data_IF_901824185703
#
_entry.id   IF_901824185703
#
_cell.length_a   1.000
_cell.length_b   1.000
_cell.length_c   1.000
_cell.angle_alpha   90.00
_cell.angle_beta   90.00
_cell.angle_gamma   90.00
#
_symmetry.space_group_name_H-M   'P 1'
#
loop_
_entity.id
_entity.type
_entity.pdbx_description
1 polymer ?
#
# COMPACT_ATOMS: atom_id res chain seq x y z
N UNK A 1 6.53 -18.54 1.96
CA UNK A 1 5.75 -17.61 1.14
C UNK A 1 5.91 -16.07 1.51
N UNK A 2 6.10 -15.88 2.73
CA UNK A 2 5.69 -14.87 3.19
C UNK A 2 7.28 -13.95 3.23
N UNK A 3 8.46 -15.28 3.29
CA UNK A 3 9.76 -14.71 3.75
C UNK A 3 10.35 -14.78 1.90
N UNK A 4 9.74 -15.63 1.49
CA UNK A 4 9.94 -15.54 -0.68
C UNK A 4 9.81 -14.05 -0.88
N UNK A 5 8.54 -13.56 -0.74
CA UNK A 5 7.76 -12.23 -1.09
C UNK A 5 9.03 -11.61 -0.32
N UNK A 6 9.38 -11.05 0.65
CA UNK A 6 10.35 -10.56 1.40
C UNK A 6 11.97 -10.39 0.84
N UNK A 7 12.02 -11.07 0.23
CA UNK A 7 13.59 -12.07 -0.16
C UNK A 7 13.18 -11.07 -1.80
N UNK A 8 12.32 -11.44 -2.55
CA UNK A 8 12.38 -11.03 -3.28
C UNK A 8 12.02 -9.07 -4.36
N UNK A 9 11.24 -8.79 -3.08
CA UNK A 9 11.27 -7.20 -2.74
C UNK A 9 12.18 -6.56 -2.35
N UNK A 10 13.17 -7.21 -1.22
CA UNK A 10 14.35 -6.84 -1.11
C UNK A 10 15.46 -6.59 -2.02
N UNK A 11 15.07 -7.51 -2.90
CA UNK A 11 16.26 -7.29 -4.07
C UNK A 11 16.01 -6.77 -5.52
N UNK A 12 14.99 -6.20 -5.35
CA UNK A 12 14.46 -5.39 -6.72
C UNK A 12 14.85 -4.11 -6.44
N UNK A 13 14.83 -3.44 -7.82
CA UNK A 13 15.48 -1.63 -7.85
C UNK A 13 14.23 -0.94 -7.88
N UNK A 14 14.73 -0.96 -6.67
CA UNK A 14 13.45 0.73 -5.83
C UNK A 14 13.63 1.90 -5.77
N UNK A 15 14.48 2.19 -6.97
CA UNK A 15 14.79 3.90 -7.22
C UNK A 15 13.90 4.95 -7.19
N UNK A 16 13.94 5.67 -6.26
CA UNK A 16 12.57 6.57 -6.36
C UNK A 16 13.07 7.60 -7.49
N UNK A 17 11.81 7.71 -8.46
CA UNK A 17 12.19 8.60 -9.69
C UNK A 17 12.14 10.21 -9.21
N UNK A 18 12.77 10.72 -10.52
CA UNK A 18 12.96 12.03 -10.26
C UNK A 18 11.25 12.64 -10.90
N UNK A 19 10.86 13.88 -9.78
CA UNK A 19 9.56 14.21 -10.80
C UNK A 19 8.49 14.44 -9.70
N UNK A 20 7.39 15.12 -10.14
CA UNK A 20 6.00 15.10 -9.50
C UNK A 20 4.94 15.24 -10.16
N UNK A 21 3.68 14.59 -9.29
CA UNK A 21 3.48 14.89 -7.87
C UNK A 21 3.73 13.17 -7.89
N UNK A 22 3.93 13.02 -6.58
CA UNK A 22 4.36 11.36 -6.11
C UNK A 22 3.06 10.93 -5.24
N UNK A 23 2.88 9.59 -5.02
CA UNK A 23 1.80 8.64 -5.04
C UNK A 23 2.23 7.58 -4.57
N UNK A 24 1.52 7.01 -3.74
CA UNK A 24 1.49 5.60 -2.90
C UNK A 24 0.72 4.87 -2.75
N UNK A 25 0.64 3.46 -2.80
CA UNK A 25 -0.41 2.52 -2.25
C UNK A 25 0.70 1.25 -1.68
N UNK A 26 -0.50 0.92 -0.90
CA UNK A 26 -0.27 0.15 0.25
C UNK A 26 -0.89 -1.12 -0.42
N UNK A 27 0.29 -2.62 -0.51
CA UNK A 27 -0.40 -3.97 -1.44
C UNK A 27 -0.11 -4.61 0.30
N UNK A 28 -1.57 -4.88 1.10
CA UNK A 28 -1.67 -5.02 2.30
C UNK A 28 -1.79 -6.60 2.26
N UNK A 29 -0.98 -7.21 2.88
CA UNK A 29 -1.43 -8.77 2.61
C UNK A 29 -1.86 -9.74 4.25
N UNK A 30 -3.30 -9.72 4.14
CA UNK A 30 -3.69 -10.25 5.47
C UNK A 30 -3.17 -11.71 5.99
N UNK A 31 -2.66 -11.32 7.62
CA UNK A 31 -2.52 -12.88 7.70
C UNK A 31 -3.24 -12.92 9.04
N UNK A 32 -3.85 -14.23 8.84
CA UNK A 32 -4.81 -14.92 10.23
C UNK A 32 -3.63 -15.67 11.09
N UNK A 33 -2.97 -15.56 12.12
CA UNK A 33 -2.30 -16.54 12.78
C UNK A 33 -0.98 -17.10 12.24
N UNK A 34 -0.74 -18.24 12.24
CA UNK A 34 0.10 -18.83 12.17
C UNK A 34 0.66 -19.59 10.89
N UNK A 35 -0.68 -20.39 10.16
CA UNK A 35 -0.87 -20.36 8.72
C UNK A 35 -1.00 -19.49 7.40
N UNK A 36 -0.35 -19.28 6.88
CA UNK A 36 -0.88 -18.80 5.79
C UNK A 36 -1.23 -19.93 4.94
N UNK A 37 -2.62 -20.17 4.61
CA UNK A 37 -2.96 -21.17 3.39
C UNK A 37 -3.39 -20.54 2.45
N UNK A 38 -3.93 -19.07 2.32
CA UNK A 38 -4.12 -18.52 1.11
C UNK A 38 -4.33 -16.91 1.19
N UNK A 39 -3.30 -16.41 1.52
CA UNK A 39 -3.15 -14.90 1.77
C UNK A 39 -4.28 -13.95 0.44
N UNK A 40 -4.83 -13.33 1.94
CA UNK A 40 -5.71 -12.11 1.24
C UNK A 40 -5.40 -10.75 0.84
N UNK A 41 -5.45 -10.00 0.24
CA UNK A 41 -5.02 -8.66 -0.40
C UNK A 41 -6.37 -7.41 0.13
N UNK A 42 -6.00 -6.63 0.26
CA UNK A 42 -6.93 -5.82 0.77
C UNK A 42 -6.93 -4.41 -0.42
N UNK A 43 -8.47 -4.39 -1.00
CA UNK A 43 -9.17 -3.42 -1.76
C UNK A 43 -9.78 -2.47 -1.62
N UNK A 44 -9.69 -1.15 -2.02
CA UNK A 44 -10.58 -0.36 -1.79
C UNK A 44 -11.58 -0.16 -3.12
N UNK A 45 -12.58 0.10 -2.91
CA UNK A 45 -13.79 0.50 -3.84
C UNK A 45 -14.00 2.08 -3.86
N UNK A 46 -13.92 3.07 -4.72
CA UNK A 46 -14.24 4.20 -4.89
C UNK A 46 -16.00 4.30 -4.43
N UNK A 47 -16.41 5.37 -3.91
CA UNK A 47 -17.62 5.25 -3.92
C UNK A 47 -18.70 5.81 -5.55
N UNK A 48 -19.61 4.96 -5.50
CA UNK A 48 -20.51 5.12 -6.52
C UNK A 48 -21.09 6.53 -6.98
N UNK A 49 -20.65 7.25 -5.99
CA UNK A 49 -21.45 8.85 -5.43
C UNK A 49 -20.42 9.69 -6.16
N UNK A 50 -18.97 9.63 -6.47
CA UNK A 50 -18.11 10.45 -6.77
C UNK A 50 -18.08 10.67 -8.51
N UNK A 51 -17.54 11.92 -8.90
CA UNK A 51 -17.82 12.17 -10.20
C UNK A 51 -17.07 11.52 -11.31
N UNK A 52 -15.09 11.01 -10.58
CA UNK A 52 -14.09 10.88 -11.50
C UNK A 52 -13.62 9.03 -10.49
N UNK A 53 -13.68 8.37 -11.40
CA UNK A 53 -13.05 7.11 -10.97
C UNK A 53 -14.22 6.31 -9.80
N UNK A 54 -15.56 6.50 -10.34
CA UNK A 54 -16.79 5.91 -9.30
C UNK A 54 -16.60 4.48 -9.41
N UNK A 55 -16.36 3.89 -8.43
CA UNK A 55 -16.55 2.68 -8.41
C UNK A 55 -15.49 1.44 -8.51
N UNK A 56 -14.56 2.53 -8.98
CA UNK A 56 -12.88 1.87 -9.36
C UNK A 56 -12.71 0.99 -7.94
N UNK A 57 -12.06 0.06 -8.40
CA UNK A 57 -11.17 -0.74 -7.12
C UNK A 57 -9.57 -0.82 -7.74
N UNK A 58 -8.98 -0.71 -6.16
CA UNK A 58 -7.61 -0.17 -6.26
C UNK A 58 -6.93 -0.99 -4.85
N UNK A 59 -5.86 -0.57 -4.55
CA UNK A 59 -5.34 -0.65 -3.16
C UNK A 59 -5.46 0.50 -2.91
N UNK A 60 -5.48 0.26 -1.52
CA UNK A 60 -5.28 1.21 -0.65
C UNK A 60 -3.93 2.54 -0.50
N UNK A 61 -4.21 3.87 -1.02
CA UNK A 61 -3.24 5.01 -1.08
C UNK A 61 -3.77 6.37 -1.44
N UNK A 62 -2.84 6.81 -2.12
CA UNK A 62 -3.01 8.40 -2.22
C UNK A 62 -1.99 9.28 -2.15
N UNK A 63 -1.99 10.22 -2.67
CA UNK A 63 -0.94 11.54 -3.28
C UNK A 63 -0.23 11.80 -1.97
N UNK A 64 1.12 12.24 -1.85
CA UNK A 64 1.98 12.49 -0.64
C UNK A 64 1.39 14.03 -0.24
N UNK A 65 1.79 14.11 0.86
CA UNK A 65 1.47 15.03 1.60
C UNK A 65 2.94 15.80 2.01
N UNK A 66 2.56 17.07 2.30
CA UNK A 66 4.06 17.80 3.21
C UNK A 66 4.72 17.04 4.12
N UNK A 67 3.57 16.39 5.04
CA UNK A 67 3.55 15.59 5.87
C UNK A 67 4.03 14.91 6.39
N UNK A 68 4.40 13.97 5.23
CA UNK A 68 5.02 12.62 4.56
C UNK A 68 6.36 12.68 5.09
N UNK A 69 6.53 11.63 5.66
CA UNK A 69 8.55 11.32 5.90
C UNK A 69 8.92 10.78 4.40
N UNK A 70 7.90 9.71 4.28
CA UNK A 70 8.56 8.88 3.19
C UNK A 70 6.59 8.58 2.29
N UNK A 71 7.32 7.59 1.18
CA UNK A 71 6.33 7.59 0.90
C UNK A 71 5.67 5.90 1.39
N UNK A 72 6.27 5.50 2.11
CA UNK A 72 5.12 4.44 3.36
C UNK A 72 4.50 4.81 3.71
N UNK A 73 4.95 6.51 4.52
CA UNK A 73 4.01 7.15 5.45
C UNK A 73 3.06 7.24 4.52
N UNK A 74 3.01 7.54 3.23
CA UNK A 74 2.06 8.47 2.53
C UNK A 74 1.01 7.13 2.45
N UNK A 75 1.05 6.09 2.13
CA UNK A 75 0.25 4.55 2.37
C UNK A 75 -0.37 4.42 3.35
N UNK A 76 0.69 4.50 4.53
CA UNK A 76 -0.03 4.27 5.67
C UNK A 76 -1.20 5.34 6.47
N UNK A 77 -0.96 6.56 5.92
CA UNK A 77 -1.87 7.97 6.24
C UNK A 77 -3.29 7.43 5.29
N UNK A 78 -3.02 7.11 4.11
CA UNK A 78 -4.13 6.57 3.23
C UNK A 78 -5.06 5.67 3.31
N UNK A 79 -4.35 4.35 3.99
CA UNK A 79 -4.94 3.65 4.60
C UNK A 79 -5.68 3.61 5.85
N UNK A 80 -5.15 4.46 6.80
CA UNK A 80 -5.64 4.58 8.32
C UNK A 80 -7.05 5.68 7.97
N UNK A 81 -7.00 6.86 6.72
CA UNK A 81 -7.87 7.64 6.27
C UNK A 81 -8.88 6.72 5.89
N UNK A 82 -8.70 6.06 4.83
CA UNK A 82 -9.73 5.15 4.28
C UNK A 82 -10.36 3.87 4.64
N UNK A 83 -9.40 3.32 5.69
CA UNK A 83 -10.09 1.95 6.34
C UNK A 83 -9.62 2.11 7.69
N UNK A 84 -9.20 3.20 7.79
CA UNK A 84 -8.41 2.68 9.68
C UNK A 84 -7.57 1.54 9.83
N UNK A 85 -6.65 1.56 8.98
CA UNK A 85 -5.50 0.61 9.53
C UNK A 85 -4.89 1.60 9.91
N UNK A 86 -4.00 1.12 11.21
CA UNK A 86 -3.19 1.43 11.90
C UNK A 86 -1.76 1.05 11.89
N UNK A 87 -1.11 1.81 11.55
CA UNK A 87 0.58 1.90 11.27
C UNK A 87 1.30 0.56 12.31
N UNK A 88 0.81 0.75 13.50
CA UNK A 88 1.34 -0.02 14.59
C UNK A 88 0.82 -1.80 14.06
N UNK A 89 -0.10 -1.64 13.25
CA UNK A 89 -0.25 -3.30 13.02
C UNK A 89 0.01 -3.62 11.37
N UNK A 90 1.21 -2.80 10.78
CA UNK A 90 1.51 -3.48 10.05
C UNK A 90 3.25 -3.76 9.70
N UNK A 91 3.53 -4.38 9.51
CA UNK A 91 5.03 -4.91 9.06
C UNK A 91 5.20 -4.14 7.56
N UNK A 92 6.26 -3.70 7.03
CA UNK A 92 6.95 -3.56 5.99
C UNK A 92 7.28 -4.86 6.18
N UNK A 93 7.48 -5.36 4.69
CA UNK A 93 7.86 -6.74 3.75
C UNK A 93 9.03 -6.33 3.14
N UNK A 94 8.80 -4.50 1.91
CA UNK A 94 9.66 -4.33 1.13
C UNK A 94 8.86 -3.31 0.38
N UNK A 95 9.74 -2.69 -0.87
CA UNK A 95 8.83 -1.61 -1.88
C UNK A 95 8.96 -2.80 -3.16
N UNK A 96 8.19 -2.46 -3.83
CA UNK A 96 8.03 -2.99 -5.52
C UNK A 96 9.00 -1.79 -6.03
N UNK A 97 8.82 -1.74 -7.31
CA UNK A 97 9.61 -0.57 -8.08
C UNK A 97 8.89 0.19 -8.61
N UNK A 98 8.86 1.96 -8.64
CA UNK A 98 8.46 2.61 -8.93
C UNK A 98 7.41 2.73 -10.40
N UNK A 99 6.64 3.03 -10.53
CA UNK A 99 5.86 3.06 -12.08
C UNK A 99 5.99 4.51 -12.65
#
# INVERSE_FOLDING_TARGET
MIEEIKYKLNSSNSEKPSGRPQASVLIAILNYGEYIESPELIYTQRSGHLSTHSGEVSFPGGKAEDGDVSLFDTALRESNEEMSLKGEDVTMLGKLDYL
#
